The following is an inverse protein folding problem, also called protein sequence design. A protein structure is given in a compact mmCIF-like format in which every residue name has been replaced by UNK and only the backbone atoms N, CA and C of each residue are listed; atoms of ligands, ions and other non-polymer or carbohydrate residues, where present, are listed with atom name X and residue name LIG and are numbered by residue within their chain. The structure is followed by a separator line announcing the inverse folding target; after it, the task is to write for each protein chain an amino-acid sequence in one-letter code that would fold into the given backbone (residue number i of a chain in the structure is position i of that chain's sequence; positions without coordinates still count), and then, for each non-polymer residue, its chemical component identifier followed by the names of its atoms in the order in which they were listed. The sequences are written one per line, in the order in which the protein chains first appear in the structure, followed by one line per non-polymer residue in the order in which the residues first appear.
data_IF_723621631640
#
_entry.id   IF_723621631640
#
_cell.length_a   1.000
_cell.length_b   1.000
_cell.length_c   1.000
_cell.angle_alpha   90.00
_cell.angle_beta   90.00
_cell.angle_gamma   90.00
#
_symmetry.space_group_name_H-M   'P 1'
#
loop_
_entity.id
_entity.type
_entity.pdbx_description
1 polymer ?
#
# COMPACT_ATOMS: atom_id res chain seq x y z
N UNK A 1 -16.65 9.32 -48.69
CA UNK A 1 -18.07 9.31 -47.69
C UNK A 1 -17.36 7.49 -46.82
N UNK A 2 -16.83 8.25 -45.83
CA UNK A 2 -16.61 7.49 -44.87
C UNK A 2 -17.68 7.14 -43.90
N UNK A 3 -18.50 5.97 -43.47
CA UNK A 3 -19.43 5.71 -42.49
C UNK A 3 -18.22 5.42 -41.50
N UNK A 4 -18.52 6.26 -39.98
CA UNK A 4 -18.16 6.17 -39.06
C UNK A 4 -19.29 4.95 -38.16
N UNK A 5 -18.47 4.26 -37.88
CA UNK A 5 -18.99 3.15 -36.16
C UNK A 5 -18.95 3.91 -35.20
N UNK A 6 -20.08 4.37 -34.89
CA UNK A 6 -20.16 4.52 -33.22
C UNK A 6 -20.75 3.44 -32.47
N UNK A 7 -19.71 3.14 -31.77
CA UNK A 7 -19.38 2.31 -30.63
C UNK A 7 -20.20 2.74 -29.61
N UNK A 8 -21.41 2.48 -29.26
CA UNK A 8 -21.83 2.82 -27.94
C UNK A 8 -21.64 1.96 -27.08
N UNK A 9 -20.85 2.85 -26.01
CA UNK A 9 -20.49 2.06 -24.52
C UNK A 9 -21.42 1.86 -23.91
N UNK A 10 -21.87 0.66 -23.96
CA UNK A 10 -22.76 -0.21 -22.60
C UNK A 10 -22.15 0.20 -21.30
N UNK A 11 -22.70 0.56 -20.34
CA UNK A 11 -22.33 1.58 -18.88
C UNK A 11 -22.19 -0.11 -18.35
N UNK A 12 -21.14 -0.60 -18.03
CA UNK A 12 -20.58 -1.83 -17.18
C UNK A 12 -21.71 -1.71 -15.66
N UNK A 13 -22.44 -0.99 -15.66
CA UNK A 13 -22.72 -0.70 -14.31
C UNK A 13 -24.36 -1.48 -13.61
N UNK A 14 -24.59 -1.84 -14.78
CA UNK A 14 -26.00 -2.89 -14.80
C UNK A 14 -26.15 -4.35 -14.07
N UNK A 15 -24.95 -4.74 -14.23
CA UNK A 15 -24.74 -6.31 -13.91
C UNK A 15 -24.70 -6.36 -12.53
N UNK A 16 -24.31 -5.49 -11.74
CA UNK A 16 -24.31 -5.79 -10.35
C UNK A 16 -25.51 -6.12 -9.40
N UNK A 17 -26.38 -5.76 -9.79
CA UNK A 17 -27.59 -5.60 -8.73
C UNK A 17 -28.51 -7.17 -8.86
N UNK A 18 -27.98 -8.05 -9.65
CA UNK A 18 -28.86 -8.87 -9.60
C UNK A 18 -28.23 -10.23 -9.89
N UNK A 19 -27.36 -10.90 -8.91
CA UNK A 19 -26.95 -12.13 -8.91
C UNK A 19 -26.38 -12.70 -7.12
N UNK A 20 -26.79 -13.75 -6.83
CA UNK A 20 -26.82 -14.87 -5.73
C UNK A 20 -25.25 -15.06 -6.22
N UNK A 21 -24.33 -15.22 -5.25
CA UNK A 21 -22.82 -15.32 -5.15
C UNK A 21 -22.22 -16.22 -5.63
N UNK A 22 -22.58 -17.33 -6.49
CA UNK A 22 -22.21 -18.58 -7.12
C UNK A 22 -21.58 -18.32 -8.37
N UNK A 23 -22.42 -17.68 -9.06
CA UNK A 23 -22.45 -17.86 -10.64
C UNK A 23 -21.11 -16.40 -11.30
N UNK A 24 -20.93 -16.07 -10.30
CA UNK A 24 -20.49 -14.64 -11.11
C UNK A 24 -18.40 -14.24 -11.35
N UNK A 25 -18.01 -15.77 -10.17
CA UNK A 25 -15.89 -15.56 -10.39
C UNK A 25 -15.50 -15.92 -12.05
N UNK A 26 -16.69 -16.90 -12.57
CA UNK A 26 -16.10 -17.13 -14.13
C UNK A 26 -16.03 -15.71 -15.07
N UNK A 27 -16.96 -15.09 -15.38
CA UNK A 27 -17.38 -14.09 -16.07
C UNK A 27 -16.15 -12.92 -15.36
N UNK A 28 -15.62 -12.79 -14.11
CA UNK A 28 -15.16 -12.21 -13.90
C UNK A 28 -13.80 -11.91 -14.69
N UNK A 29 -13.05 -13.58 -14.15
CA UNK A 29 -11.77 -13.68 -14.83
C UNK A 29 -11.54 -13.85 -16.62
N UNK A 30 -12.69 -14.05 -17.35
CA UNK A 30 -12.99 -13.89 -18.52
C UNK A 30 -13.02 -11.95 -19.12
N UNK A 31 -13.71 -11.53 -18.52
CA UNK A 31 -13.61 -10.39 -18.49
C UNK A 31 -12.41 -9.30 -18.55
N UNK A 32 -11.41 -9.95 -17.22
CA UNK A 32 -10.45 -9.41 -17.14
C UNK A 32 -9.05 -9.75 -17.53
N UNK A 33 -9.19 -11.05 -18.65
CA UNK A 33 -8.38 -11.43 -19.42
C UNK A 33 -8.64 -11.11 -20.37
N UNK A 34 -9.72 -10.81 -21.40
CA UNK A 34 -9.88 -10.33 -22.65
C UNK A 34 -9.37 -8.35 -22.57
N UNK A 35 -9.80 -7.94 -22.14
CA UNK A 35 -9.25 -6.87 -21.83
C UNK A 35 -8.45 -6.15 -21.48
N UNK A 36 -7.94 -6.69 -20.66
CA UNK A 36 -6.27 -6.27 -19.79
C UNK A 36 -5.41 -6.79 -20.64
N UNK A 37 -5.00 -7.48 -21.57
CA UNK A 37 -3.82 -7.63 -22.42
C UNK A 37 -4.02 -6.85 -23.46
N UNK A 38 -4.90 -5.66 -23.95
CA UNK A 38 -4.88 -5.25 -25.17
C UNK A 38 -4.47 -3.59 -24.74
N UNK A 39 -3.72 -3.18 -23.59
CA UNK A 39 -4.04 -2.04 -23.08
C UNK A 39 -3.03 -1.85 -22.24
N UNK A 40 -2.17 -2.81 -21.17
CA UNK A 40 -1.41 -2.93 -20.49
C UNK A 40 -0.11 -1.88 -20.21
N UNK A 41 0.08 -1.59 -21.60
CA UNK A 41 1.08 -0.66 -22.07
C UNK A 41 2.09 0.05 -21.77
N UNK A 42 0.69 0.83 -20.57
CA UNK A 42 1.12 2.07 -20.09
C UNK A 42 1.97 1.74 -19.07
N UNK A 43 2.42 0.68 -18.32
CA UNK A 43 2.66 0.74 -17.25
C UNK A 43 3.98 -0.55 -17.48
N UNK A 44 5.08 0.06 -17.06
CA UNK A 44 6.28 -1.33 -17.18
C UNK A 44 6.39 -2.51 -16.80
N UNK A 45 6.75 -3.33 -17.61
CA UNK A 45 7.03 -4.90 -16.84
C UNK A 45 7.85 -4.88 -15.50
N UNK A 46 7.68 -6.40 -15.26
CA UNK A 46 8.14 -6.24 -14.27
C UNK A 46 9.71 -7.06 -14.37
N UNK A 47 10.91 -5.74 -13.97
CA UNK A 47 11.83 -6.19 -13.44
C UNK A 47 12.77 -7.74 -14.04
N UNK A 48 13.48 -8.58 -14.67
CA UNK A 48 13.16 -9.95 -14.53
C UNK A 48 14.06 -9.91 -13.50
N UNK A 49 15.06 -9.83 -12.51
CA UNK A 49 15.43 -9.81 -11.64
C UNK A 49 14.46 -10.06 -9.76
N UNK A 50 12.87 -9.87 -10.38
CA UNK A 50 12.03 -10.20 -10.15
C UNK A 50 10.73 -11.15 -10.31
N UNK A 51 11.17 -11.17 -11.74
CA UNK A 51 10.20 -12.21 -12.50
C UNK A 51 10.50 -13.60 -12.35
N UNK A 52 10.23 -13.85 -11.51
CA UNK A 52 10.25 -15.66 -11.32
C UNK A 52 9.29 -15.73 -9.97
N UNK A 53 9.28 -17.65 -10.99
CA UNK A 53 8.29 -18.52 -9.82
C UNK A 53 9.26 -19.37 -8.58
N UNK A 54 9.06 -18.74 -7.34
CA UNK A 54 10.33 -19.12 -6.52
C UNK A 54 9.70 -20.60 -6.54
N UNK A 55 10.79 -21.64 -6.39
CA UNK A 55 10.82 -22.86 -6.23
C UNK A 55 10.42 -23.38 -4.32
N UNK A 56 9.84 -24.28 -4.22
CA UNK A 56 10.00 -24.64 -2.84
C UNK A 56 10.35 -26.29 -2.50
N UNK A 57 11.51 -26.44 -1.94
CA UNK A 57 12.40 -27.73 -1.34
C UNK A 57 11.89 -27.74 0.40
N UNK A 58 12.30 -29.12 0.65
CA UNK A 58 12.12 -29.35 2.02
C UNK A 58 13.41 -29.37 2.46
N UNK A 59 13.60 -28.55 3.61
CA UNK A 59 15.04 -28.12 4.14
C UNK A 59 15.40 -29.90 4.52
N UNK A 60 16.86 -29.92 4.46
CA UNK A 60 17.67 -30.88 4.67
C UNK A 60 18.90 -30.78 5.71
N UNK A 61 19.22 -31.59 6.42
CA UNK A 61 20.42 -31.06 7.52
C UNK A 61 21.06 -32.47 7.67
N UNK A 62 22.11 -32.31 7.04
CA UNK A 62 23.14 -33.88 7.66
C UNK A 62 22.20 -35.12 6.48
N UNK A 63 21.91 -34.55 5.47
CA UNK A 63 21.14 -35.14 4.82
C UNK A 63 19.68 -35.97 5.14
N UNK A 64 19.39 -35.49 6.39
CA UNK A 64 18.49 -35.85 6.95
C UNK A 64 16.88 -34.28 6.29
N UNK A 65 16.10 -34.85 6.26
CA UNK A 65 14.73 -33.89 5.82
C UNK A 65 14.20 -33.45 7.23
N UNK A 66 14.06 -31.90 7.10
CA UNK A 66 13.82 -31.63 8.61
C UNK A 66 12.27 -31.12 8.60
N UNK A 67 11.04 -32.06 9.43
CA UNK A 67 9.35 -32.04 9.02
C UNK A 67 9.32 -30.36 9.71
N UNK A 68 8.53 -30.06 8.33
CA UNK A 68 7.57 -28.80 8.42
C UNK A 68 8.65 -27.50 8.17
N UNK A 69 9.99 -27.75 7.67
CA UNK A 69 10.91 -26.63 7.19
C UNK A 69 10.66 -26.57 5.56
N UNK A 70 10.90 -25.73 5.20
CA UNK A 70 10.71 -25.35 4.10
C UNK A 70 11.75 -24.32 3.38
N UNK A 71 12.82 -24.55 2.15
CA UNK A 71 13.41 -23.82 1.74
C UNK A 71 12.70 -22.80 0.36
N UNK A 72 13.02 -21.33 0.09
CA UNK A 72 12.45 -20.59 -1.12
C UNK A 72 13.38 -20.64 -1.53
N UNK A 73 13.99 -20.92 -2.99
CA UNK A 73 15.11 -20.69 -4.02
C UNK A 73 14.81 -20.06 -5.07
N UNK A 74 15.60 -19.08 -5.54
CA UNK A 74 15.73 -18.36 -6.85
C UNK A 74 15.76 -19.32 -7.85
N UNK A 75 14.89 -19.39 -8.66
CA UNK A 75 15.23 -20.83 -9.98
C UNK A 75 16.19 -20.11 -11.14
N UNK A 76 16.41 -19.01 -11.41
CA UNK A 76 17.59 -18.60 -11.92
C UNK A 76 19.08 -18.33 -11.52
N UNK A 77 19.36 -18.54 -9.75
CA UNK A 77 20.18 -18.30 -9.43
C UNK A 77 20.94 -20.21 -8.32
N UNK A 78 19.78 -20.30 -8.35
CA UNK A 78 19.52 -21.89 -7.69
C UNK A 78 20.27 -21.22 -5.62
N UNK A 79 19.84 -19.97 -5.28
CA UNK A 79 20.20 -19.88 -4.06
C UNK A 79 19.07 -19.41 -3.21
N UNK A 80 19.25 -19.87 -2.35
CA UNK A 80 18.28 -19.75 -1.14
C UNK A 80 18.11 -18.64 -0.53
N UNK A 81 16.68 -17.99 -0.59
CA UNK A 81 16.52 -16.87 -0.82
C UNK A 81 15.41 -16.58 0.53
N UNK A 82 15.12 -17.49 1.33
CA UNK A 82 14.29 -17.60 2.62
C UNK A 82 14.02 -19.39 3.13
N UNK A 83 13.64 -19.24 4.57
CA UNK A 83 13.23 -20.69 5.21
C UNK A 83 11.84 -20.28 5.62
N UNK A 84 10.59 -21.43 5.59
CA UNK A 84 9.22 -21.61 5.41
C UNK A 84 8.57 -22.59 6.14
N UNK A 85 7.83 -22.04 6.87
CA UNK A 85 7.32 -23.11 7.53
C UNK A 85 6.00 -24.37 6.36
N UNK A 86 5.49 -24.68 6.69
CA UNK A 86 4.59 -25.35 5.59
C UNK A 86 3.24 -25.00 4.63
N UNK A 87 3.13 -24.04 5.64
CA UNK A 87 2.09 -22.83 4.96
C UNK A 87 2.20 -22.04 4.41
N UNK A 88 3.05 -21.73 4.55
CA UNK A 88 3.97 -20.58 3.51
C UNK A 88 3.98 -20.36 1.72
N UNK A 89 3.09 -20.23 1.08
CA UNK A 89 3.28 -20.25 -0.10
C UNK A 89 4.03 -19.22 -0.54
N UNK A 90 4.44 -18.70 -0.96
CA UNK A 90 5.16 -17.57 -2.28
C UNK A 90 4.81 -17.02 -2.96
N UNK A 91 4.23 -16.05 -3.08
CA UNK A 91 3.35 -15.76 -4.59
C UNK A 91 4.52 -15.11 -5.73
N UNK A 92 4.15 -15.34 -6.80
CA UNK A 92 5.09 -15.00 -7.71
C UNK A 92 4.63 -13.84 -8.19
N UNK A 93 5.55 -12.75 -8.23
CA UNK A 93 5.48 -11.45 -8.06
C UNK A 93 4.86 -11.03 -9.30
N UNK A 94 4.97 -11.68 -10.55
CA UNK A 94 4.60 -11.39 -11.33
C UNK A 94 3.02 -11.29 -12.02
N UNK A 95 2.86 -12.33 -11.00
CA UNK A 95 1.35 -12.47 -11.07
C UNK A 95 0.44 -11.28 -9.90
N UNK A 96 1.35 -11.21 -8.87
CA UNK A 96 0.78 -10.03 -8.10
C UNK A 96 0.85 -8.73 -8.85
N UNK A 97 1.67 -8.38 -9.83
CA UNK A 97 2.10 -7.45 -10.71
C UNK A 97 0.63 -7.23 -11.67
N UNK A 98 0.56 -7.87 -12.24
CA UNK A 98 -0.18 -8.00 -13.44
C UNK A 98 -1.82 -7.57 -12.97
N UNK A 99 -2.13 -8.44 -11.96
CA UNK A 99 -3.26 -8.20 -11.33
C UNK A 99 -3.47 -6.61 -10.66
N UNK A 100 -2.03 -6.18 -10.08
CA UNK A 100 -2.09 -4.72 -10.04
C UNK A 100 -2.49 -4.24 -11.23
N UNK A 101 -2.26 -4.25 -12.39
CA UNK A 101 -2.43 -3.18 -13.67
C UNK A 101 -3.57 -3.53 -14.06
N UNK A 102 -4.35 -4.45 -14.68
CA UNK A 102 -5.33 -4.77 -14.58
C UNK A 102 -6.54 -4.18 -13.70
N UNK A 103 -6.22 -4.13 -12.09
CA UNK A 103 -7.23 -3.37 -11.44
C UNK A 103 -6.77 -1.90 -11.48
N UNK A 104 -5.76 -1.22 -11.73
CA UNK A 104 -5.38 0.20 -12.23
C UNK A 104 -6.25 0.60 -13.56
N UNK A 105 -6.28 -0.57 -14.85
CA UNK A 105 -6.52 0.20 -16.10
C UNK A 105 -8.05 0.06 -15.97
N UNK A 106 -8.63 -0.95 -14.99
CA UNK A 106 -10.11 -1.06 -14.76
C UNK A 106 -10.71 0.09 -14.30
N UNK A 107 -9.58 1.03 -13.18
CA UNK A 107 -10.15 1.99 -12.71
C UNK A 107 -11.01 3.28 -13.30
N UNK A 108 -10.37 3.27 -14.42
CA UNK A 108 -10.42 4.42 -14.81
C UNK A 108 -9.28 5.42 -14.96
N UNK A 109 -8.39 5.17 -14.12
CA UNK A 109 -7.22 5.94 -13.60
C UNK A 109 -6.37 6.22 -15.11
N UNK A 110 -5.58 7.27 -15.20
CA UNK A 110 -4.90 7.83 -16.70
C UNK A 110 -3.77 7.34 -15.87
N UNK A 111 -2.84 6.35 -16.73
CA UNK A 111 -1.98 5.85 -16.80
C UNK A 111 -0.60 6.02 -17.19
N UNK A 112 -0.82 6.87 -18.30
CA UNK A 112 0.23 7.13 -19.20
C UNK A 112 1.27 8.19 -18.61
N UNK A 113 1.47 8.70 -17.42
CA UNK A 113 1.99 9.71 -17.19
C UNK A 113 2.52 9.31 -15.91
N UNK A 114 1.96 7.82 -15.19
CA UNK A 114 2.56 7.44 -14.16
C UNK A 114 3.98 6.91 -13.90
N UNK A 115 4.74 7.17 -13.10
CA UNK A 115 6.30 7.27 -12.40
C UNK A 115 6.13 6.04 -11.71
N UNK A 116 6.90 4.77 -11.92
CA UNK A 116 7.00 3.06 -11.41
C UNK A 116 7.70 2.94 -10.93
N UNK A 117 8.34 3.08 -9.53
CA UNK A 117 9.83 2.69 -9.51
C UNK A 117 9.69 1.02 -8.37
N UNK A 118 10.68 0.66 -9.11
CA UNK A 118 10.63 -1.19 -8.38
C UNK A 118 12.46 -1.00 -7.31
N UNK A 119 11.74 -1.89 -6.35
CA UNK A 119 12.59 -2.13 -5.37
C UNK A 119 12.82 -3.17 -4.85
N UNK A 120 14.04 -3.87 -5.14
CA UNK A 120 13.99 -5.57 -4.24
C UNK A 120 14.36 -5.14 -2.99
N UNK A 121 14.29 -6.10 -1.97
CA UNK A 121 15.31 -6.39 -0.73
C UNK A 121 15.56 -8.02 -0.45
N UNK A 122 16.43 -7.86 0.50
CA UNK A 122 16.80 -9.14 0.92
C UNK A 122 17.28 -10.46 -0.02
N UNK A 123 18.03 -10.11 -0.94
CA UNK A 123 18.54 -10.82 -2.43
C UNK A 123 17.55 -11.34 -3.05
N UNK A 124 16.75 -9.79 -3.86
CA UNK A 124 15.30 -10.14 -4.33
C UNK A 124 14.17 -11.28 -4.23
N UNK A 125 13.95 -11.92 -2.74
CA UNK A 125 13.52 -12.63 -1.75
C UNK A 125 12.18 -11.63 -1.63
N UNK A 126 12.49 -10.00 -1.82
CA UNK A 126 11.60 -8.95 -1.66
C UNK A 126 11.09 -7.90 -2.27
N UNK A 127 10.01 -7.54 -2.95
CA UNK A 127 9.38 -6.53 -3.92
C UNK A 127 8.75 -5.85 -2.92
N UNK A 128 8.97 -4.49 -3.58
CA UNK A 128 7.97 -3.31 -3.46
C UNK A 128 8.21 -2.05 -4.78
N UNK A 129 6.95 -2.05 -4.83
CA UNK A 129 6.73 -1.43 -6.18
C UNK A 129 5.90 -0.21 -5.87
N UNK A 130 6.61 1.05 -6.24
CA UNK A 130 5.56 2.22 -5.85
C UNK A 130 5.61 2.81 -7.28
N UNK A 131 3.76 3.58 -6.93
CA UNK A 131 3.28 4.19 -9.11
C UNK A 131 3.25 5.42 -7.65
N UNK A 132 3.56 6.23 -8.56
CA UNK A 132 2.89 7.38 -8.70
C UNK A 132 1.92 8.00 -9.92
N UNK A 133 1.10 8.58 -9.82
CA UNK A 133 0.32 9.22 -10.72
C UNK A 133 -0.35 10.22 -10.20
N UNK A 134 0.13 11.50 -11.29
CA UNK A 134 -0.21 12.89 -11.21
C UNK A 134 -2.01 12.73 -11.15
N UNK A 135 -2.91 13.37 -10.29
CA UNK A 135 -4.24 13.44 -10.31
C UNK A 135 -4.48 14.86 -9.21
N UNK A 136 -5.12 15.43 -10.58
CA UNK A 136 -5.08 16.52 -10.50
C UNK A 136 -6.64 17.20 -9.74
N UNK A 137 -7.30 15.94 -9.44
CA UNK A 137 -8.59 16.21 -8.54
C UNK A 137 -8.43 16.29 -7.59
N UNK A 138 -7.61 16.13 -6.32
CA UNK A 138 -7.98 16.24 -5.07
C UNK A 138 -6.91 17.50 -4.47
N UNK A 139 -8.07 18.44 -4.88
CA UNK A 139 -7.65 20.17 -4.15
C UNK A 139 -7.53 19.98 -2.95
N UNK A 140 -6.82 19.53 -1.69
CA UNK A 140 -6.61 19.37 -0.50
C UNK A 140 -6.11 20.42 -0.31
N UNK A 141 -5.46 20.98 -0.26
CA UNK A 141 -4.74 22.74 -0.04
C UNK A 141 -5.16 23.05 -1.48
N UNK A 142 -5.85 24.61 -1.39
CA UNK A 142 -5.65 25.31 -2.82
C UNK A 142 -4.40 25.63 -3.10
N UNK A 143 -4.21 25.67 -4.12
CA UNK A 143 -2.34 25.51 -5.31
C UNK A 143 -1.54 24.71 -4.33
N UNK A 144 -2.08 24.07 -3.89
CA UNK A 144 -1.11 22.29 -3.41
C UNK A 144 -0.82 21.01 -4.08
N UNK A 145 -0.13 20.98 -5.42
CA UNK A 145 -0.39 19.36 -6.38
C UNK A 145 -0.77 18.27 -5.67
N UNK A 146 -1.02 17.72 -5.03
CA UNK A 146 -1.69 16.05 -4.85
C UNK A 146 -0.94 15.29 -5.96
N UNK A 147 -0.90 14.00 -5.93
CA UNK A 147 -0.73 12.84 -6.99
C UNK A 147 -1.37 11.55 -6.27
N UNK A 148 -1.78 10.44 -6.70
CA UNK A 148 -1.91 9.21 -6.40
C UNK A 148 -0.83 8.34 -6.40
N UNK A 149 -0.72 7.93 -5.05
CA UNK A 149 0.38 6.75 -4.84
C UNK A 149 -0.07 5.27 -4.45
N UNK A 150 0.31 4.65 -5.20
CA UNK A 150 -0.01 2.91 -5.18
C UNK A 150 1.68 2.28 -4.44
N UNK A 151 1.40 1.57 -3.37
CA UNK A 151 2.63 0.85 -2.95
C UNK A 151 1.96 -0.62 -3.26
N UNK A 152 2.62 -1.35 -3.80
CA UNK A 152 2.54 -3.23 -3.87
C UNK A 152 4.19 -3.05 -2.74
N UNK A 153 3.75 -4.47 -1.87
CA UNK A 153 5.31 -4.87 -1.57
C UNK A 153 4.73 -6.43 -0.96
N UNK A 154 5.63 -7.27 -1.38
CA UNK A 154 5.66 -9.04 -1.05
C UNK A 154 7.00 -8.93 -0.65
N UNK A 155 6.81 -10.36 -0.51
CA UNK A 155 8.12 -11.20 0.03
C UNK A 155 7.85 -12.49 -0.11
N UNK A 156 9.02 -13.42 -0.73
CA UNK A 156 9.05 -15.05 -0.47
C UNK A 156 9.70 -15.61 0.85
N UNK A 157 10.24 -14.24 1.32
CA UNK A 157 11.06 -15.17 2.72
C UNK A 157 10.24 -14.77 3.91
N UNK A 158 9.42 -14.59 3.97
CA UNK A 158 7.99 -14.01 5.07
C UNK A 158 8.54 -13.04 5.68
N UNK A 159 9.64 -12.01 5.13
CA UNK A 159 9.56 -10.80 5.72
C UNK A 159 9.00 -9.93 5.68
N UNK A 160 8.06 -9.74 4.71
CA UNK A 160 7.14 -8.91 4.51
C UNK A 160 5.63 -9.62 3.81
N UNK A 161 4.28 -9.06 4.20
CA UNK A 161 3.37 -9.75 3.82
C UNK A 161 3.03 -9.29 2.54
N UNK A 162 2.26 -10.09 2.16
CA UNK A 162 1.77 -9.13 0.48
C UNK A 162 0.78 -8.16 0.93
N UNK A 163 1.08 -7.12 0.50
CA UNK A 163 0.36 -5.55 0.89
C UNK A 163 0.30 -5.22 -0.13
N UNK A 164 -1.09 -4.33 -0.54
CA UNK A 164 -1.11 -3.00 -1.27
C UNK A 164 -2.14 -2.47 -0.55
N UNK A 165 -1.31 -0.61 -0.87
CA UNK A 165 -1.83 0.56 -0.52
C UNK A 165 -2.60 1.49 -1.48
N UNK A 166 -3.08 2.13 -1.22
CA UNK A 166 -3.13 3.57 -2.37
C UNK A 166 -3.44 4.66 -1.11
N UNK A 167 -2.99 5.60 -1.72
CA UNK A 167 -2.90 6.74 -0.96
C UNK A 167 -2.66 8.15 -1.45
N UNK A 168 -3.05 9.18 -1.06
CA UNK A 168 -2.74 10.66 -1.81
C UNK A 168 -1.77 11.14 -1.05
N UNK A 169 -0.88 11.32 -2.23
CA UNK A 169 0.69 12.64 -2.10
C UNK A 169 0.12 13.73 -2.22
N UNK A 170 0.89 14.13 -1.70
CA UNK A 170 1.35 16.15 -1.42
C UNK A 170 2.49 16.24 -2.07
N UNK A 171 2.92 16.89 -3.34
CA UNK A 171 4.13 17.02 -3.91
C UNK A 171 5.09 18.25 -3.43
N UNK A 172 4.44 18.53 -2.66
CA UNK A 172 4.96 20.09 -2.31
C UNK A 172 6.17 19.23 -0.96
N UNK A 173 5.82 18.67 -0.47
CA UNK A 173 6.78 17.70 0.53
C UNK A 173 7.07 16.49 0.43
N UNK A 174 6.61 15.64 -0.80
CA UNK A 174 6.88 14.15 -0.85
C UNK A 174 6.34 13.26 0.11
N UNK A 175 5.52 13.80 1.39
CA UNK A 175 4.88 13.08 1.93
C UNK A 175 3.77 12.32 1.84
N UNK A 176 3.78 10.84 1.28
CA UNK A 176 2.66 9.99 1.13
C UNK A 176 1.67 9.79 2.39
N UNK A 177 0.62 10.10 1.99
CA UNK A 177 0.00 10.23 3.20
C UNK A 177 -1.00 9.47 3.40
N UNK A 178 -0.84 8.36 4.49
CA UNK A 178 -1.41 7.18 4.78
C UNK A 178 -3.05 7.35 4.81
N UNK A 179 -3.65 6.19 3.70
CA UNK A 179 -5.09 6.15 3.82
C UNK A 179 -5.97 6.06 4.76
N UNK A 180 -6.98 6.83 5.24
CA UNK A 180 -7.61 6.14 6.81
C UNK A 180 -9.03 5.40 6.08
N UNK A 181 -9.14 4.98 5.06
CA UNK A 181 -9.83 4.00 4.77
C UNK A 181 -9.26 2.61 4.40
N UNK A 182 -10.18 1.98 5.05
CA UNK A 182 -9.70 0.41 5.47
C UNK A 182 -9.51 -0.11 4.03
N UNK A 183 -11.11 0.14 3.12
CA UNK A 183 -10.73 -0.44 1.58
C UNK A 183 -9.19 0.04 0.90
N UNK A 184 -8.35 1.06 1.20
CA UNK A 184 -7.85 1.65 0.12
C UNK A 184 -6.76 0.63 0.33
N UNK A 185 -6.57 -0.31 1.22
CA UNK A 185 -5.60 -1.40 1.65
C UNK A 185 -5.85 -2.95 1.55
N UNK A 186 -5.08 -3.96 0.85
CA UNK A 186 -5.27 -4.86 1.08
C UNK A 186 -4.03 -5.66 1.91
N UNK A 187 -3.86 -6.42 3.03
CA UNK A 187 -2.94 -6.79 3.47
C UNK A 187 -3.28 -8.02 3.86
N UNK A 188 -2.49 -9.50 3.01
CA UNK A 188 -2.81 -10.73 3.61
C UNK A 188 -1.52 -11.62 4.11
N UNK A 189 -1.22 -12.51 4.25
CA UNK A 189 -0.40 -13.77 4.24
C UNK A 189 0.11 -14.66 3.22
N UNK A 190 1.26 -14.88 3.09
CA UNK A 190 1.63 -15.47 1.86
C UNK A 190 0.97 -17.01 2.16
N UNK A 191 0.00 -17.51 2.55
CA UNK A 191 -0.50 -19.05 2.37
C UNK A 191 -1.01 -19.26 1.09
N UNK A 192 -1.84 -20.70 1.01
CA UNK A 192 -1.94 -21.44 -0.09
C UNK A 192 -3.71 -20.58 -0.01
N UNK A 193 -4.45 -20.09 0.82
CA UNK A 193 -5.48 -18.83 0.24
C UNK A 193 -5.17 -17.66 0.23
N UNK A 194 -4.16 -17.29 -0.43
CA UNK A 194 -3.83 -15.84 -0.85
C UNK A 194 -4.74 -15.53 -2.24
N UNK A 195 -5.23 -14.55 -2.47
CA UNK A 195 -6.17 -14.59 -3.94
C UNK A 195 -5.18 -13.49 -4.20
N UNK A 196 -4.62 -13.26 -5.04
CA UNK A 196 -4.03 -12.34 -5.64
C UNK A 196 -4.65 -11.66 -6.78
N UNK A 197 -5.94 -12.07 -6.98
CA UNK A 197 -6.73 -11.56 -8.04
C UNK A 197 -7.52 -10.41 -7.29
N UNK A 198 -7.68 -10.57 -5.74
CA UNK A 198 -8.27 -9.49 -4.74
C UNK A 198 -7.47 -8.36 -4.67
N UNK A 199 -6.19 -8.24 -5.36
CA UNK A 199 -5.67 -6.95 -5.39
C UNK A 199 -6.09 -6.00 -6.57
N UNK A 200 -6.55 -6.87 -7.80
CA UNK A 200 -6.74 -5.86 -8.59
C UNK A 200 -8.75 -5.08 -8.90
N UNK A 201 -9.07 -6.26 -8.16
CA UNK A 201 -10.39 -5.66 -7.89
C UNK A 201 -10.43 -4.58 -6.53
N UNK A 202 -9.72 -4.61 -5.80
CA UNK A 202 -9.42 -3.48 -4.70
C UNK A 202 -8.97 -2.01 -5.31
N UNK A 203 -8.08 -2.66 -6.17
CA UNK A 203 -7.19 -0.97 -7.31
C UNK A 203 -8.29 -0.65 -7.93
N UNK A 204 -9.34 -1.35 -8.77
CA UNK A 204 -10.47 -0.40 -9.26
C UNK A 204 -11.01 0.56 -8.69
N UNK A 205 -11.51 0.01 -7.55
CA UNK A 205 -12.50 0.94 -6.73
C UNK A 205 -11.59 1.96 -5.89
N UNK A 206 -10.45 2.27 -6.22
CA UNK A 206 -9.65 3.16 -5.74
C UNK A 206 -9.96 5.09 -5.76
N UNK A 207 -10.51 4.94 -6.89
CA UNK A 207 -11.15 6.23 -7.39
C UNK A 207 -12.33 6.71 -6.01
N UNK A 208 -13.42 6.14 -5.93
CA UNK A 208 -13.78 5.89 -5.07
C UNK A 208 -13.34 6.27 -3.49
N UNK A 209 -12.77 5.37 -2.61
CA UNK A 209 -11.93 5.65 -1.72
C UNK A 209 -11.30 6.77 -1.22
N UNK A 210 -10.35 6.92 -2.11
CA UNK A 210 -9.54 8.26 -2.33
C UNK A 210 -10.36 9.50 -2.59
N UNK A 211 -11.72 9.95 -3.16
CA UNK A 211 -12.28 10.98 -2.81
C UNK A 211 -12.84 11.18 -1.72
N UNK A 212 -13.18 9.86 -0.79
CA UNK A 212 -13.92 9.99 0.46
C UNK A 212 -12.80 10.20 1.83
N UNK A 213 -11.46 9.95 1.16
CA UNK A 213 -10.46 10.43 2.52
C UNK A 213 -9.84 11.50 2.18
N UNK A 214 -9.98 12.04 0.62
CA UNK A 214 -10.03 13.68 0.45
C UNK A 214 -10.92 14.44 1.35
N UNK A 215 -12.18 13.99 1.26
CA UNK A 215 -13.04 14.81 2.11
C UNK A 215 -13.01 14.21 3.59
N UNK A 216 -12.76 13.38 4.10
CA UNK A 216 -11.96 13.82 5.42
C UNK A 216 -10.76 14.72 6.01
N UNK A 217 -9.43 14.57 4.86
CA UNK A 217 -8.61 15.62 5.04
C UNK A 217 -8.76 17.06 5.15
N UNK A 218 -10.78 17.25 4.06
CA UNK A 218 -10.96 18.71 4.11
C UNK A 218 -11.26 18.92 5.08
N UNK A 219 -12.37 18.15 5.96
CA UNK A 219 -12.65 18.32 7.39
C UNK A 219 -11.81 18.40 8.49
N UNK A 220 -10.69 17.61 8.59
CA UNK A 220 -9.28 17.59 9.55
C UNK A 220 -9.18 18.80 9.66
N UNK A 221 -8.41 19.98 8.21
CA UNK A 221 -8.09 20.94 8.19
C UNK A 221 -9.61 22.43 9.12
N UNK A 222 -10.44 21.97 9.41
CA UNK A 222 -11.19 22.83 10.13
C UNK A 222 -11.44 22.09 12.16
N UNK A 223 -10.92 21.27 12.27
CA UNK A 223 -11.16 20.86 13.53
C UNK A 223 -9.57 21.18 14.35
N UNK A 224 -10.21 22.17 15.07
CA UNK A 224 -9.01 22.35 16.04
C UNK A 224 -8.40 21.70 17.16
N UNK A 225 -6.57 21.33 17.03
CA UNK A 225 -6.12 20.80 17.75
C UNK A 225 -5.20 21.53 18.38
N UNK A 226 -4.99 21.85 19.59
CA UNK A 226 -4.18 21.98 20.23
C UNK A 226 -2.44 21.56 20.49
N UNK A 227 -1.35 22.09 20.59
CA UNK A 227 -0.03 21.84 20.66
C UNK A 227 -0.31 20.65 22.30
N UNK A 228 -0.68 21.42 23.25
CA UNK A 228 -0.77 20.46 24.10
C UNK A 228 -1.57 18.78 24.38
N UNK A 229 -2.36 19.00 23.31
CA UNK A 229 -3.57 17.58 23.03
C UNK A 229 -2.61 16.78 21.76
N UNK A 230 -1.76 17.33 20.88
CA UNK A 230 -1.08 16.94 19.98
C UNK A 230 0.28 16.06 20.84
N UNK A 231 0.61 16.90 21.44
CA UNK A 231 1.61 16.51 22.31
C UNK A 231 1.41 15.22 23.17
N UNK A 232 0.50 14.99 24.47
CA UNK A 232 -0.27 14.35 24.43
C UNK A 232 -0.70 13.14 23.74
N UNK A 233 -1.13 13.04 22.71
CA UNK A 233 -1.53 12.11 21.56
C UNK A 233 -0.22 11.40 21.15
N UNK A 234 0.69 12.24 21.09
CA UNK A 234 2.11 11.84 19.92
C UNK A 234 3.08 11.11 21.72
N UNK A 235 2.94 11.23 22.50
CA UNK A 235 3.40 10.82 23.83
C UNK A 235 3.14 9.25 23.76
N UNK A 236 1.63 9.21 23.97
CA UNK A 236 0.42 8.52 24.44
C UNK A 236 0.71 7.29 23.06
N UNK A 237 0.30 7.58 22.03
CA UNK A 237 -0.15 6.34 21.32
C UNK A 237 1.31 6.07 19.82
N UNK A 238 2.00 6.92 19.49
CA UNK A 238 3.30 7.45 18.61
C UNK A 238 4.59 6.87 19.49
N UNK A 239 4.89 7.49 20.50
CA UNK A 239 6.31 7.61 20.94
C UNK A 239 6.41 6.37 22.37
N UNK A 240 5.45 5.86 22.61
CA UNK A 240 5.17 4.86 23.84
C UNK A 240 5.36 3.42 23.43
N UNK A 241 6.27 2.93 24.00
CA UNK A 241 6.50 1.56 23.95
C UNK A 241 5.93 0.43 25.66
N UNK A 242 4.94 -0.18 25.33
CA UNK A 242 4.41 -1.44 26.15
C UNK A 242 6.09 -1.95 26.97
N UNK A 243 6.02 -2.05 27.85
CA UNK A 243 7.31 -2.72 28.74
C UNK A 243 6.42 -3.60 29.98
N UNK A 244 7.05 -4.51 30.57
CA UNK A 244 6.52 -4.80 31.43
C UNK A 244 6.50 -4.10 33.20
N UNK A 245 7.06 -3.46 33.34
CA UNK A 245 6.65 -2.11 33.97
C UNK A 245 5.38 -1.19 33.81
N UNK A 246 4.98 -0.90 32.84
CA UNK A 246 3.84 -0.26 32.29
C UNK A 246 4.70 0.41 30.88
N UNK A 247 3.97 1.42 30.24
CA UNK A 247 4.05 2.14 29.41
C UNK A 247 5.04 3.15 29.32
N UNK A 248 5.90 3.35 28.94
CA UNK A 248 7.29 4.01 27.98
C UNK A 248 7.62 4.99 27.57
N UNK A 249 7.18 6.28 27.77
CA UNK A 249 7.59 7.04 26.56
C UNK A 249 9.21 7.64 26.65
N UNK A 250 8.98 7.32 25.08
CA UNK A 250 10.90 7.53 24.23
C UNK A 250 11.07 9.20 23.96
N UNK A 251 11.34 9.72 24.85
CA UNK A 251 11.86 11.21 24.94
C UNK A 251 12.31 11.59 23.76
N UNK A 252 13.43 11.08 22.97
CA UNK A 252 14.61 11.28 21.52
C UNK A 252 13.16 11.08 20.47
N UNK A 253 12.03 10.32 20.79
CA UNK A 253 11.01 10.07 19.38
C UNK A 253 10.05 11.05 19.60
N UNK A 254 9.31 11.62 20.50
CA UNK A 254 9.03 12.40 20.85
C UNK A 254 9.36 13.90 20.45
N UNK A 255 10.11 14.24 20.83
CA UNK A 255 11.16 15.49 20.82
C UNK A 255 11.54 15.35 18.82
N UNK A 256 11.33 14.37 18.54
CA UNK A 256 12.10 14.47 16.78
C UNK A 256 10.35 14.54 16.63
N UNK A 257 9.36 14.05 16.49
CA UNK A 257 8.03 13.84 16.55
C UNK A 257 7.70 15.83 16.57
N UNK A 258 7.93 15.86 17.34
CA UNK A 258 7.53 17.85 18.02
C UNK A 258 8.07 18.51 16.96
N UNK A 259 9.71 18.06 16.70
CA UNK A 259 10.21 18.70 15.03
C UNK A 259 9.76 18.87 13.99
N UNK A 260 9.14 17.42 13.43
CA UNK A 260 8.24 17.51 12.27
C UNK A 260 7.30 18.14 12.68
N UNK A 261 6.38 18.15 13.35
CA UNK A 261 5.39 19.03 13.94
C UNK A 261 5.57 20.58 13.70
N UNK A 262 6.50 20.68 14.38
CA UNK A 262 6.78 22.77 14.10
C UNK A 262 7.36 22.74 12.57
N UNK A 263 7.39 21.82 11.94
CA UNK A 263 7.75 21.93 10.15
C UNK A 263 6.62 22.22 9.58
N UNK A 264 5.53 21.94 10.10
CA UNK A 264 3.85 21.77 9.19
C UNK A 264 3.19 23.59 10.13
N UNK A 265 3.75 24.02 10.60
CA UNK A 265 3.15 25.30 11.19
C UNK A 265 1.98 26.04 9.87
N UNK A 266 2.74 26.04 9.11
CA UNK A 266 1.74 26.47 8.28
C UNK A 266 0.26 25.95 8.01
N UNK A 267 0.14 24.51 8.24
CA UNK A 267 -1.03 24.13 8.32
C UNK A 267 -2.11 24.34 9.24
N UNK A 268 -1.96 25.26 10.37
CA UNK A 268 -2.30 25.56 11.61
C UNK A 268 -2.21 24.79 12.62
N UNK A 269 -3.10 24.82 14.03
CA UNK A 269 -2.83 24.13 14.88
C UNK A 269 -4.28 23.53 14.54
N UNK A 270 -4.42 22.32 13.82
CA UNK A 270 -5.39 21.58 13.23
C UNK A 270 -5.21 20.12 13.05
N UNK A 271 -6.53 18.98 13.10
CA UNK A 271 -5.97 17.57 13.19
C UNK A 271 -4.88 17.01 12.02
N UNK A 272 -5.35 18.21 10.77
CA UNK A 272 -4.52 17.68 9.73
C UNK A 272 -3.24 17.81 9.67
N UNK A 273 -2.92 18.95 10.54
CA UNK A 273 -1.22 19.27 10.88
C UNK A 273 -0.82 17.60 11.86
N UNK A 274 -2.16 17.53 12.59
CA UNK A 274 -1.31 15.54 13.14
C UNK A 274 -0.97 14.60 12.18
N UNK A 275 -2.07 14.50 11.26
CA UNK A 275 -2.22 13.66 10.32
C UNK A 275 -1.06 14.00 9.55
N UNK A 276 -0.83 14.97 8.82
CA UNK A 276 0.64 15.13 8.33
C UNK A 276 1.85 14.67 8.92
N UNK A 277 1.78 15.21 10.21
CA UNK A 277 3.39 14.52 10.89
C UNK A 277 3.23 13.12 10.89
N UNK A 278 2.24 12.51 10.92
CA UNK A 278 2.19 10.84 11.40
C UNK A 278 2.41 10.77 9.68
N UNK A 279 2.24 10.71 8.91
CA UNK A 279 2.20 10.40 7.44
C UNK A 279 3.87 10.78 7.25
N UNK A 280 4.14 11.75 7.59
CA UNK A 280 5.51 12.58 7.35
C UNK A 280 7.09 11.16 8.01
N UNK A 281 6.27 10.28 9.12
CA UNK A 281 7.55 9.71 10.17
C UNK A 281 6.78 7.98 9.57
N UNK A 282 5.94 7.74 8.33
CA UNK A 282 5.83 6.77 7.32
C UNK A 282 6.96 7.27 6.61
N UNK A 283 6.92 7.87 5.62
CA UNK A 283 7.53 8.41 4.45
C UNK A 283 9.03 8.68 4.65
N UNK A 284 9.38 9.28 5.48
CA UNK A 284 10.06 10.25 5.52
C UNK A 284 11.41 9.31 6.75
N UNK A 285 11.68 8.80 6.36
CA UNK A 285 12.96 7.55 7.31
C UNK A 285 14.15 8.24 6.80
N UNK A 286 14.52 8.98 7.69
CA UNK A 286 15.45 9.95 7.45
C UNK A 286 17.10 9.09 8.07
N UNK A 287 17.10 7.97 7.53
CA UNK A 287 18.76 6.99 7.40
C UNK A 287 18.89 6.33 6.58
N UNK A 288 20.04 6.82 6.16
CA UNK A 288 21.21 6.02 5.33
C UNK A 288 21.07 4.51 5.61
N UNK A 289 20.72 3.88 7.09
CA UNK A 289 20.16 2.42 7.17
C UNK A 289 18.98 2.01 6.87
N UNK A 290 17.96 2.91 6.56
CA UNK A 290 16.93 2.83 6.34
C UNK A 290 16.22 1.74 5.43
N UNK A 291 16.21 0.19 5.81
CA UNK A 291 15.99 -0.54 4.88
C UNK A 291 14.48 -0.46 4.26
N UNK A 292 14.49 -1.06 3.20
CA UNK A 292 12.63 -1.27 2.35
C UNK A 292 12.16 -2.18 3.99
N UNK A 293 12.46 -2.89 4.55
CA UNK A 293 11.84 -3.33 5.67
C UNK A 293 11.41 -2.85 6.64
N UNK A 294 12.12 -1.66 7.18
CA UNK A 294 11.97 -0.71 7.98
C UNK A 294 11.14 -0.10 8.05
N UNK A 295 11.00 0.67 6.35
CA UNK A 295 10.04 1.53 6.39
C UNK A 295 8.76 1.05 5.99
N UNK A 296 8.58 -0.22 5.61
CA UNK A 296 7.41 -1.30 5.59
C UNK A 296 6.95 -1.00 7.08
N UNK A 297 7.44 -1.60 7.83
CA UNK A 297 7.03 -1.47 9.43
C UNK A 297 6.84 -0.53 9.98
N UNK A 298 7.13 0.86 9.64
CA UNK A 298 6.86 2.00 10.15
C UNK A 298 5.91 1.99 9.56
N UNK A 299 5.41 2.24 7.97
CA UNK A 299 3.99 2.52 7.76
C UNK A 299 2.73 2.01 8.23
N UNK A 300 3.06 0.44 8.22
CA UNK A 300 2.03 -0.42 9.14
C UNK A 300 1.74 0.37 10.51
N UNK A 301 2.83 0.83 11.03
CA UNK A 301 2.55 0.94 12.50
C UNK A 301 1.75 2.70 12.35
N UNK A 302 1.75 3.18 11.50
CA UNK A 302 1.39 4.52 11.39
C UNK A 302 -0.05 4.11 10.99
N UNK A 303 -0.13 3.46 9.64
CA UNK A 303 -1.29 3.29 9.31
C UNK A 303 -2.50 2.47 10.41
N UNK A 304 -2.10 1.43 11.00
CA UNK A 304 -2.69 1.52 12.48
C UNK A 304 -2.92 2.31 12.96
N UNK A 305 -2.04 3.51 13.74
CA UNK A 305 -2.45 4.70 14.31
C UNK A 305 -3.41 5.61 14.20
N UNK A 306 -3.17 5.52 12.60
CA UNK A 306 -4.51 6.67 11.86
C UNK A 306 -6.04 5.89 11.38
N UNK A 307 -5.81 4.89 11.62
CA UNK A 307 -7.56 3.88 11.42
C UNK A 307 -7.52 3.58 13.41
N UNK A 308 -6.91 3.88 14.36
CA UNK A 308 -7.41 3.54 15.79
C UNK A 308 -8.41 4.85 16.09
N UNK A 309 -9.38 4.87 17.16
CA UNK A 309 -10.15 5.71 17.69
C UNK A 309 -9.67 6.80 18.14
N UNK A 310 -8.33 6.42 19.21
CA UNK A 310 -7.62 7.38 19.53
C UNK A 310 -7.24 8.63 18.48
N UNK A 311 -7.14 8.51 16.92
CA UNK A 311 -6.79 9.11 16.46
C UNK A 311 -8.33 9.70 15.43
N UNK A 312 -9.30 8.78 15.69
CA UNK A 312 -10.57 9.35 14.83
C UNK A 312 -11.45 10.78 15.99
N UNK A 313 -10.81 10.18 16.91
CA UNK A 313 -11.18 11.17 18.54
C UNK A 313 -10.80 12.60 18.45
N UNK A 314 -9.22 12.67 17.91
CA UNK A 314 -8.85 13.91 17.85
C UNK A 314 -8.78 14.09 16.52
N UNK A 315 -9.30 13.25 15.18
CA UNK A 315 -9.58 13.67 14.02
C UNK A 315 -10.20 15.27 13.87
N UNK A 316 -11.87 14.26 14.39
CA UNK A 316 -12.95 14.73 13.88
C UNK A 316 -13.93 15.47 14.97
N UNK A 317 -13.31 15.87 16.03
CA UNK A 317 -13.93 16.36 17.35
C UNK A 317 -14.89 16.95 16.95
#
# INVERSE_FOLDING_TARGET
MRKGLHLTSVPVFEIIQSGSGEGFLPYLKEAVTMNALTNIATLPALPDYLDFAPKREKQTRNGVVVDGKWWTINPHTDEVIGDGKRNHHPQNFAILWDSLRAGLHGSGLQLDSAETKFRSFNNNAGMRVDILLPYENFDLVVGEPTALKVAISNSHDQSAKLSIKAYIERLICSNGQASMSENTSLSQLNTISAEPERIGAVAAKWPEFLQEDAHKMKQMQGVPVSRYDAINFYSTHVASTQTRSGKVVNRAMLNRIMGIHDTYKALGDTSYRVYNVLTHMSTHVESKACTTKKQLVMEDKIGGIIKSDAFKEIAFA
#
